data_IF_154297859346
#
_entry.id   IF_154297859346
#
_cell.length_a   1.000
_cell.length_b   1.000
_cell.length_c   1.000
_cell.angle_alpha   90.00
_cell.angle_beta   90.00
_cell.angle_gamma   90.00
#
_symmetry.space_group_name_H-M   'P 1'
#
loop_
_entity.id
_entity.type
_entity.pdbx_description
1 polymer ?
#
# COMPACT_ATOMS: atom_id res chain seq x y z
N UNK A 1 127.32 -12.20 18.74
CA UNK A 1 126.52 -11.51 18.30
C UNK A 1 126.05 -11.77 16.60
N UNK A 2 126.45 -12.67 15.71
CA UNK A 2 125.62 -12.76 14.71
C UNK A 2 124.07 -12.80 14.89
N UNK A 3 123.95 -14.23 16.15
CA UNK A 3 122.78 -14.65 16.62
C UNK A 3 121.84 -13.92 16.87
N UNK A 4 121.80 -12.67 17.98
CA UNK A 4 121.49 -11.63 18.44
C UNK A 4 120.50 -10.63 17.44
N UNK A 5 121.50 -10.53 16.79
CA UNK A 5 120.96 -9.75 15.75
C UNK A 5 120.07 -10.21 14.51
N UNK A 6 120.41 -11.34 14.56
CA UNK A 6 119.12 -11.91 14.00
C UNK A 6 117.80 -12.62 14.27
N UNK A 7 117.97 -12.76 15.77
CA UNK A 7 116.99 -12.78 16.88
C UNK A 7 116.38 -11.78 16.79
N UNK A 8 117.16 -10.57 16.81
CA UNK A 8 116.22 -9.27 17.43
C UNK A 8 115.77 -8.71 16.23
N UNK A 9 116.52 -8.88 14.99
CA UNK A 9 115.82 -8.70 13.64
C UNK A 9 114.33 -9.55 13.22
N UNK A 10 114.17 -10.97 13.37
CA UNK A 10 113.09 -11.63 13.14
C UNK A 10 112.18 -11.12 14.54
N UNK A 11 112.08 -10.71 15.49
CA UNK A 11 111.34 -10.55 16.63
C UNK A 11 110.80 -8.80 16.06
N UNK A 12 111.71 -8.71 15.92
CA UNK A 12 111.02 -7.09 15.22
C UNK A 12 110.01 -7.05 13.59
N UNK A 13 110.37 -7.75 12.66
CA UNK A 13 110.06 -8.03 11.58
C UNK A 13 108.48 -8.56 11.96
N UNK A 14 108.90 -10.22 13.22
CA UNK A 14 107.79 -10.87 13.46
C UNK A 14 106.74 -10.06 14.01
N UNK A 15 106.80 -9.02 14.83
CA UNK A 15 105.83 -8.47 16.24
C UNK A 15 105.16 -7.29 15.08
N UNK A 16 106.17 -6.68 14.16
CA UNK A 16 105.64 -5.17 13.33
C UNK A 16 104.74 -5.79 12.01
N UNK A 17 104.98 -6.95 11.64
CA UNK A 17 104.32 -7.86 10.14
C UNK A 17 103.09 -8.32 11.08
N UNK A 18 103.08 -9.11 12.49
CA UNK A 18 101.55 -9.74 13.05
C UNK A 18 100.80 -8.56 13.91
N UNK A 19 101.41 -7.65 14.51
CA UNK A 19 100.54 -6.52 14.78
C UNK A 19 100.16 -5.77 13.74
N UNK A 20 100.58 -5.07 12.78
CA UNK A 20 100.37 -4.80 11.79
C UNK A 20 99.20 -5.23 10.94
N UNK A 21 99.45 -6.31 10.13
CA UNK A 21 98.53 -7.02 9.32
C UNK A 21 97.52 -7.24 10.72
N UNK A 22 97.39 -7.99 12.10
CA UNK A 22 96.12 -8.49 12.39
C UNK A 22 95.68 -6.89 12.99
N UNK A 23 96.17 -6.45 13.57
CA UNK A 23 95.35 -4.94 13.49
C UNK A 23 94.93 -4.43 12.23
N UNK A 24 95.38 -4.34 11.32
CA UNK A 24 95.14 -3.63 10.22
C UNK A 24 93.42 -4.83 9.48
N UNK A 25 93.94 -5.73 9.28
CA UNK A 25 93.05 -6.78 8.94
C UNK A 25 92.01 -7.37 9.72
N UNK A 26 92.51 -7.66 11.33
CA UNK A 26 91.04 -7.47 12.10
C UNK A 26 90.87 -6.27 12.16
N UNK A 27 90.93 -4.78 12.36
CA UNK A 27 89.68 -3.98 12.82
C UNK A 27 89.25 -3.51 11.13
N UNK A 28 89.44 -3.21 9.95
CA UNK A 28 88.92 -3.17 8.81
C UNK A 28 87.93 -4.18 8.44
N UNK A 29 88.42 -5.51 8.41
CA UNK A 29 87.61 -6.58 8.29
C UNK A 29 86.14 -6.44 9.52
N UNK A 30 86.48 -6.54 10.78
CA UNK A 30 85.83 -6.57 11.81
C UNK A 30 84.45 -5.68 11.30
N UNK A 31 85.03 -3.98 11.32
CA UNK A 31 84.52 -2.73 11.38
C UNK A 31 83.75 -2.46 10.13
N UNK A 32 84.08 -2.93 8.74
CA UNK A 32 83.35 -3.05 7.85
C UNK A 32 82.60 -4.38 7.61
N UNK A 33 83.04 -5.00 7.63
CA UNK A 33 82.02 -6.26 8.10
C UNK A 33 80.93 -5.97 8.48
N UNK A 34 80.91 -5.77 10.30
CA UNK A 34 79.89 -5.56 10.76
C UNK A 34 79.31 -3.70 10.68
N UNK A 35 79.69 -3.13 10.92
CA UNK A 35 78.95 -1.89 10.06
C UNK A 35 78.22 -1.95 9.35
N UNK A 36 78.81 -2.66 7.73
CA UNK A 36 77.74 -2.77 6.93
C UNK A 36 76.97 -3.82 6.60
N UNK A 37 77.38 -4.94 7.28
CA UNK A 37 76.02 -6.34 8.12
C UNK A 37 74.92 -5.42 8.60
N UNK A 38 75.57 -4.87 9.61
CA UNK A 38 74.55 -4.57 10.89
C UNK A 38 73.73 -3.59 10.27
N UNK A 39 74.23 -2.43 9.53
CA UNK A 39 73.45 -1.22 8.88
C UNK A 39 72.74 -1.52 7.89
N UNK A 40 72.58 -2.80 7.11
CA UNK A 40 72.30 -2.64 5.60
C UNK A 40 70.63 -3.80 6.39
N UNK A 41 71.70 -4.94 7.01
CA UNK A 41 70.28 -5.86 7.76
C UNK A 41 69.08 -4.74 8.18
N UNK A 42 70.10 -4.22 9.61
CA UNK A 42 68.66 -3.74 10.55
C UNK A 42 68.57 -3.20 9.20
N UNK A 43 68.80 -1.84 8.59
CA UNK A 43 68.02 -0.60 8.46
C UNK A 43 66.91 -1.76 6.95
N UNK A 44 67.20 -2.23 6.10
CA UNK A 44 66.67 -3.03 5.09
C UNK A 44 65.33 -3.99 5.63
N UNK A 45 66.08 -4.81 6.83
CA UNK A 45 64.83 -5.56 7.69
C UNK A 45 63.72 -4.35 8.15
N UNK A 46 64.27 -3.46 9.17
CA UNK A 46 63.15 -2.57 9.92
C UNK A 46 62.42 -1.73 8.93
N UNK A 47 63.24 -1.28 8.12
CA UNK A 47 62.55 -0.29 7.19
C UNK A 47 61.50 -1.63 6.29
N UNK A 48 61.65 -1.95 5.50
CA UNK A 48 60.79 -3.34 4.30
C UNK A 48 60.05 -3.80 5.30
N UNK A 49 60.22 -4.44 6.78
CA UNK A 49 59.34 -4.72 7.45
C UNK A 49 58.27 -3.51 8.12
N UNK A 50 59.06 -2.85 9.13
CA UNK A 50 58.13 -1.85 9.58
C UNK A 50 57.22 -0.97 8.15
N UNK A 51 57.77 -0.66 7.14
CA UNK A 51 57.19 -0.11 6.17
C UNK A 51 55.67 -0.93 5.47
N UNK A 52 56.23 -2.33 5.11
CA UNK A 52 55.18 -3.03 4.83
C UNK A 52 54.39 -3.65 5.66
N UNK A 53 54.71 -3.57 7.05
CA UNK A 53 53.44 -4.54 7.50
C UNK A 53 52.69 -2.73 8.16
N UNK A 54 53.26 -2.08 8.34
CA UNK A 54 52.42 -0.91 8.60
C UNK A 54 51.66 -0.28 7.63
N UNK A 55 52.24 -0.08 6.33
CA UNK A 55 51.04 0.48 4.88
C UNK A 55 50.38 -0.86 5.04
N UNK A 56 50.53 -2.29 5.00
CA UNK A 56 49.52 -3.24 4.43
C UNK A 56 48.47 -3.41 5.63
N UNK A 57 48.61 -3.73 6.92
CA UNK A 57 47.71 -3.79 8.16
C UNK A 57 46.86 -2.72 7.77
N UNK A 58 48.13 -0.91 8.01
CA UNK A 58 46.98 0.13 7.88
C UNK A 58 45.77 0.61 7.25
N UNK A 59 46.60 0.22 5.48
CA UNK A 59 45.67 0.44 4.35
C UNK A 59 44.81 -0.66 4.23
N UNK A 60 44.84 -1.84 4.15
CA UNK A 60 44.28 -2.85 4.78
C UNK A 60 42.77 -2.88 5.94
N UNK A 61 43.45 -2.79 6.88
CA UNK A 61 41.83 -2.85 8.33
C UNK A 61 41.02 -1.40 7.90
N UNK A 62 42.12 -0.15 7.53
CA UNK A 62 41.25 1.09 7.33
C UNK A 62 40.12 1.06 6.63
N UNK A 63 40.84 0.79 5.71
CA UNK A 63 39.90 0.53 3.70
C UNK A 63 39.17 -0.63 4.06
N UNK A 64 39.32 -1.90 4.74
CA UNK A 64 38.43 -2.80 4.76
C UNK A 64 37.11 -2.44 5.93
N UNK A 65 37.38 -1.83 7.05
CA UNK A 65 36.70 -1.25 8.19
C UNK A 65 35.69 -0.24 7.51
N UNK A 66 36.52 0.72 7.14
CA UNK A 66 35.61 2.06 6.40
C UNK A 66 34.86 1.85 5.34
N UNK A 67 35.48 1.31 4.24
CA UNK A 67 34.27 0.71 3.32
C UNK A 67 33.31 -0.21 3.46
N UNK A 68 33.68 -1.66 4.83
CA UNK A 68 32.58 -1.87 4.93
C UNK A 68 31.67 -1.30 5.83
N UNK A 69 31.94 -1.09 7.08
CA UNK A 69 31.33 -0.02 7.80
C UNK A 69 30.36 0.78 7.08
N UNK A 70 30.98 2.05 6.30
CA UNK A 70 30.26 2.93 5.75
C UNK A 70 29.77 2.34 4.70
N UNK A 71 29.87 1.30 4.32
CA UNK A 71 28.81 0.68 2.80
C UNK A 71 27.92 0.02 3.83
N UNK A 72 28.26 -0.63 4.29
CA UNK A 72 26.73 -1.15 5.41
C UNK A 72 25.85 -0.50 5.89
N UNK A 73 26.66 0.27 7.03
CA UNK A 73 25.80 1.44 7.41
C UNK A 73 24.71 2.14 6.39
N UNK A 74 25.86 2.78 5.49
CA UNK A 74 25.02 3.65 4.29
C UNK A 74 23.95 3.29 3.69
N UNK A 75 24.42 1.89 3.49
CA UNK A 75 22.93 0.80 2.32
C UNK A 75 21.88 0.93 3.74
N UNK A 76 22.10 -0.07 4.31
CA UNK A 76 21.19 -0.65 5.43
C UNK A 76 20.01 0.70 6.04
N UNK A 77 21.21 2.07 6.30
CA UNK A 77 19.91 2.74 7.06
C UNK A 77 19.37 3.47 5.38
N UNK A 78 19.98 3.69 4.40
CA UNK A 78 19.25 4.13 3.50
C UNK A 78 18.61 3.59 3.05
N UNK A 79 18.92 1.87 2.55
CA UNK A 79 17.22 1.45 2.20
C UNK A 79 16.23 0.85 3.45
N UNK A 80 16.55 0.89 4.29
CA UNK A 80 15.72 0.59 5.55
C UNK A 80 14.76 1.61 5.83
N UNK A 81 15.25 3.09 5.79
CA UNK A 81 14.46 4.26 6.29
C UNK A 81 13.86 4.59 4.45
N UNK A 82 14.43 4.67 3.44
CA UNK A 82 13.52 4.90 2.28
C UNK A 82 12.49 3.89 2.31
N UNK A 83 12.86 2.80 2.30
CA UNK A 83 11.63 1.47 1.69
C UNK A 83 10.43 2.04 2.86
N UNK A 84 10.95 1.60 4.18
CA UNK A 84 10.28 2.28 5.21
C UNK A 84 9.08 3.24 5.19
N UNK A 85 9.62 4.15 5.00
CA UNK A 85 8.68 5.87 4.48
C UNK A 85 8.65 5.82 3.63
N UNK A 86 8.58 5.44 2.17
CA UNK A 86 8.47 5.52 1.24
C UNK A 86 6.96 4.22 1.16
N UNK A 87 7.11 3.22 1.86
CA UNK A 87 6.00 1.83 1.54
C UNK A 87 4.91 3.03 2.25
N UNK A 88 5.44 3.07 3.71
CA UNK A 88 4.90 3.71 4.76
C UNK A 88 3.56 5.09 4.55
N UNK A 89 4.35 5.67 4.12
CA UNK A 89 3.69 6.91 3.24
C UNK A 89 3.01 6.48 2.43
N UNK A 90 3.43 6.28 1.05
CA UNK A 90 2.89 5.89 0.03
C UNK A 90 1.47 4.60 0.28
N UNK A 91 1.72 3.53 1.63
CA UNK A 91 0.43 3.15 1.61
C UNK A 91 -0.50 3.38 2.34
N UNK A 92 -0.36 4.04 3.25
CA UNK A 92 -1.03 4.80 4.10
C UNK A 92 -1.30 6.02 3.46
N UNK A 93 -1.09 6.93 2.88
CA UNK A 93 -1.73 8.13 2.03
C UNK A 93 -2.61 7.41 0.70
N UNK A 94 -2.00 6.92 0.07
CA UNK A 94 -2.38 6.03 -0.96
C UNK A 94 -4.42 4.85 -0.47
N UNK A 95 -3.85 4.23 0.69
CA UNK A 95 -5.13 3.46 0.78
C UNK A 95 -6.04 4.83 1.90
N UNK A 96 -5.40 5.22 2.31
CA UNK A 96 -6.64 6.14 3.49
C UNK A 96 -7.17 7.45 2.21
N UNK A 97 -6.69 7.79 0.96
CA UNK A 97 -6.98 9.00 0.50
C UNK A 97 -8.14 8.09 -0.60
N UNK A 98 -7.61 6.53 -1.17
CA UNK A 98 -8.57 6.16 -2.26
C UNK A 98 -9.53 5.29 -1.28
N UNK A 99 -9.26 4.88 -0.11
CA UNK A 99 -11.10 4.31 1.08
C UNK A 99 -11.61 5.94 0.95
N UNK A 100 -11.27 6.93 1.41
CA UNK A 100 -11.89 7.63 1.98
C UNK A 100 -12.33 8.83 0.81
N UNK A 101 -12.22 8.24 -0.85
CA UNK A 101 -12.49 9.42 -1.64
C UNK A 101 -13.42 8.36 -2.39
N UNK A 102 -12.75 6.95 -2.08
CA UNK A 102 -14.12 6.12 -3.02
C UNK A 102 -15.34 5.89 -2.55
N UNK A 103 -15.34 5.32 -1.27
CA UNK A 103 -15.72 5.20 0.02
C UNK A 103 -17.20 6.43 0.34
N UNK A 104 -16.24 7.16 0.26
CA UNK A 104 -17.06 9.02 0.50
C UNK A 104 -17.80 9.40 -0.93
N UNK A 105 -17.50 9.60 -1.84
CA UNK A 105 -17.85 9.79 -3.18
C UNK A 105 -18.89 8.31 -3.85
N UNK A 106 -18.35 7.56 -3.57
CA UNK A 106 -19.42 6.43 -4.05
C UNK A 106 -20.36 5.90 -3.56
N UNK A 107 -20.29 6.43 -1.77
CA UNK A 107 -21.50 5.47 -1.30
C UNK A 107 -22.45 7.42 -1.71
N UNK A 108 -21.80 8.78 -1.56
CA UNK A 108 -22.91 9.86 -1.23
C UNK A 108 -23.34 9.84 -2.67
N UNK A 109 -22.72 9.70 -3.57
CA UNK A 109 -23.20 9.56 -5.08
C UNK A 109 -24.00 8.39 -4.87
N UNK A 110 -23.93 7.48 -5.25
CA UNK A 110 -24.83 6.11 -5.08
C UNK A 110 -26.33 6.21 -4.29
N UNK A 111 -26.05 6.43 -3.09
CA UNK A 111 -26.64 6.54 -2.05
C UNK A 111 -28.21 7.56 -2.38
N UNK A 112 -27.34 8.85 -2.76
CA UNK A 112 -28.25 10.23 -3.15
C UNK A 112 -28.76 9.75 -4.36
N UNK A 113 -27.93 9.84 -5.59
CA UNK A 113 -28.44 9.30 -6.83
C UNK A 113 -29.57 7.87 -6.94
N UNK A 114 -29.58 7.14 -6.30
CA UNK A 114 -30.23 5.96 -5.66
C UNK A 114 -31.66 5.97 -5.66
N UNK A 115 -31.66 6.57 -4.02
CA UNK A 115 -32.35 6.71 -3.50
C UNK A 115 -33.40 8.17 -3.39
N UNK A 116 -32.56 9.36 -4.70
CA UNK A 116 -33.54 10.36 -4.98
C UNK A 116 -34.31 9.78 -5.98
N UNK A 117 -33.51 9.12 -7.24
CA UNK A 117 -34.04 8.65 -8.50
C UNK A 117 -35.36 7.66 -7.80
N UNK A 118 -35.10 6.74 -7.28
CA UNK A 118 -35.59 5.28 -7.18
C UNK A 118 -37.06 5.99 -6.13
N UNK A 119 -36.81 7.12 -4.77
CA UNK A 119 -37.72 7.43 -4.47
C UNK A 119 -38.70 8.60 -5.40
N UNK A 120 -38.24 9.35 -6.24
CA UNK A 120 -38.98 10.49 -6.77
C UNK A 120 -39.53 9.40 -8.12
N UNK A 121 -38.73 8.53 -9.02
CA UNK A 121 -39.66 7.96 -9.84
C UNK A 121 -40.80 6.93 -9.40
N UNK A 122 -40.50 6.20 -8.40
CA UNK A 122 -40.96 5.27 -7.29
C UNK A 122 -42.18 5.86 -6.87
N UNK A 123 -41.97 6.84 -6.25
CA UNK A 123 -43.09 7.43 -5.20
C UNK A 123 -44.25 8.19 -6.80
N UNK A 124 -43.69 9.23 -7.56
CA UNK A 124 -44.48 9.96 -8.41
C UNK A 124 -44.95 8.80 -9.51
N UNK A 125 -44.25 7.79 -9.69
CA UNK A 125 -45.04 6.65 -11.04
C UNK A 125 -45.85 5.93 -9.97
N UNK A 126 -45.84 5.74 -8.86
CA UNK A 126 -46.69 4.65 -8.73
C UNK A 126 -48.02 5.48 -7.82
N UNK A 127 -47.48 6.70 -7.00
CA UNK A 127 -48.75 7.27 -6.70
C UNK A 127 -49.94 7.90 -7.69
N UNK A 128 -48.73 8.22 -8.53
CA UNK A 128 -49.78 9.30 -9.94
C UNK A 128 -50.54 8.28 -10.69
N UNK A 129 -49.74 6.92 -10.90
CA UNK A 129 -50.44 5.79 -12.21
C UNK A 129 -51.69 5.17 -11.09
N UNK A 130 -51.11 5.02 -9.82
CA UNK A 130 -52.54 4.32 -9.03
C UNK A 130 -53.18 4.98 -8.16
N UNK A 131 -52.95 5.88 -8.03
CA UNK A 131 -53.94 7.02 -7.58
C UNK A 131 -55.03 7.58 -8.70
N UNK A 132 -54.34 7.73 -10.06
CA UNK A 132 -55.06 7.98 -11.02
C UNK A 132 -55.95 6.84 -11.59
N UNK A 133 -55.37 5.55 -11.88
CA UNK A 133 -55.90 4.60 -12.63
C UNK A 133 -57.03 3.80 -11.48
N UNK A 134 -56.51 3.81 -9.76
CA UNK A 134 -57.03 3.41 -8.92
C UNK A 134 -58.87 4.28 -8.58
N UNK A 135 -58.26 5.93 -8.70
CA UNK A 135 -59.43 6.52 -8.24
C UNK A 135 -60.43 6.84 -9.65
N UNK A 136 -60.08 6.36 -11.05
CA UNK A 136 -60.59 7.06 -11.87
C UNK A 136 -61.61 5.76 -12.53
N UNK A 137 -61.06 4.70 -12.13
CA UNK A 137 -61.49 3.18 -12.14
C UNK A 137 -62.32 3.05 -11.07
N UNK A 138 -62.29 3.26 -10.05
CA UNK A 138 -63.15 2.92 -9.14
C UNK A 138 -64.13 3.82 -8.95
N UNK A 139 -64.37 5.64 -9.05
CA UNK A 139 -65.23 5.94 -9.41
C UNK A 139 -66.34 5.65 -10.68
N UNK A 140 -65.70 5.87 -11.69
CA UNK A 140 -66.26 5.59 -12.67
C UNK A 140 -66.83 3.88 -12.72
N UNK A 141 -66.76 3.10 -12.04
CA UNK A 141 -67.10 1.74 -11.56
C UNK A 141 -68.39 1.55 -10.74
N UNK A 142 -67.88 2.71 -9.48
CA UNK A 142 -69.28 2.79 -8.50
C UNK A 142 -69.99 3.66 -8.68
N UNK A 143 -70.16 4.77 -9.89
CA UNK A 143 -70.92 5.42 -10.21
C UNK A 143 -71.66 4.85 -11.23
N UNK A 144 -71.18 4.08 -12.16
CA UNK A 144 -72.20 3.76 -13.51
C UNK A 144 -72.92 2.31 -12.29
N UNK A 145 -72.08 1.69 -11.74
CA UNK A 145 -73.01 0.65 -10.86
C UNK A 145 -74.27 1.39 -9.98
N UNK A 146 -74.11 2.41 -8.85
CA UNK A 146 -74.41 2.83 -8.53
C UNK A 146 -75.61 3.48 -9.53
N UNK A 147 -75.31 4.34 -10.57
CA UNK A 147 -76.58 4.38 -11.42
C UNK A 147 -77.34 3.51 -11.89
N UNK A 148 -76.52 2.47 -12.20
CA UNK A 148 -77.95 1.45 -12.96
C UNK A 148 -78.84 1.02 -11.67
N UNK A 149 -78.31 1.19 -10.45
CA UNK A 149 -79.01 0.75 -9.26
C UNK A 149 -80.25 1.66 -8.95
N UNK A 150 -80.14 2.71 -8.98
CA UNK A 150 -81.25 4.19 -9.02
C UNK A 150 -81.44 3.52 -10.14
N UNK A 151 -81.24 3.55 -11.55
CA UNK A 151 -82.33 3.44 -12.54
C UNK A 151 -82.96 2.65 -12.57
N UNK A 152 -82.90 1.39 -11.84
CA UNK A 152 -84.03 0.04 -11.52
C UNK A 152 -84.63 0.41 -10.77
N UNK A 153 -84.41 1.06 -9.32
CA UNK A 153 -84.79 1.49 -8.04
C UNK A 153 -86.35 2.37 -8.28
N UNK A 154 -85.77 3.49 -9.30
CA UNK A 154 -87.10 4.90 -9.56
C UNK A 154 -87.56 3.30 -10.59
N UNK A 155 -87.64 2.93 -11.35
CA UNK A 155 -88.47 2.30 -12.14
C UNK A 155 -88.80 1.48 -11.54
N UNK A 156 -89.07 0.61 -11.03
CA UNK A 156 -89.56 -0.31 -10.03
C UNK A 156 -90.60 0.16 -9.50
N UNK A 157 -90.31 1.45 -8.81
CA UNK A 157 -91.06 2.27 -7.84
C UNK A 157 -92.28 2.67 -8.78
N UNK A 158 -91.63 3.41 -9.83
CA UNK A 158 -92.55 4.28 -10.87
C UNK A 158 -93.66 3.27 -11.04
N UNK A 159 -93.36 1.88 -11.82
CA UNK A 159 -93.96 1.31 -12.18
C UNK A 159 -94.90 0.76 -11.06
N UNK A 160 -94.66 0.10 -9.95
CA UNK A 160 -95.30 -0.11 -8.88
C UNK A 160 -96.46 0.53 -8.54
N UNK A 161 -95.64 2.31 -8.15
CA UNK A 161 -97.00 3.63 -8.15
C UNK A 161 -97.73 3.24 -9.46
N UNK A 162 -97.56 3.24 -10.45
CA UNK A 162 -98.26 3.30 -11.62
C UNK A 162 -99.59 2.39 -11.48
N UNK A 163 -98.94 1.01 -11.44
CA UNK A 163 -99.58 -0.11 -11.12
C UNK A 163 -100.69 0.22 -9.96
N UNK A 164 -100.41 0.20 -9.03
CA UNK A 164 -101.26 0.63 -7.77
C UNK A 164 -102.32 1.88 -7.96
N UNK A 165 -101.92 2.97 -8.57
CA UNK A 165 -102.44 4.04 -8.94
C UNK A 165 -103.76 3.47 -9.93
N UNK A 166 -103.45 2.43 -11.09
CA UNK A 166 -104.53 1.86 -12.07
C UNK A 166 -105.47 1.07 -11.25
N UNK A 167 -104.97 0.44 -10.47
CA UNK A 167 -105.69 -0.67 -9.48
C UNK A 167 -107.18 0.48 -8.74
N UNK A 168 -106.55 1.38 -8.17
CA UNK A 168 -107.31 1.90 -7.54
C UNK A 168 -108.20 3.35 -8.65
N UNK A 169 -108.12 3.31 -9.12
CA UNK A 169 -108.95 4.01 -10.62
C UNK A 169 -109.61 2.77 -11.42
N UNK A 170 -109.47 1.70 -11.43
CA UNK A 170 -110.57 0.15 -11.73
C UNK A 170 -110.43 -0.65 -10.54
N UNK A 171 -111.51 -0.15 -9.65
CA UNK A 171 -111.77 -1.50 -8.67
C UNK A 171 -112.79 -2.26 -9.49
N UNK A 172 -112.03 -3.52 -9.81
CA UNK A 172 -112.92 -4.71 -10.97
C UNK A 172 -114.33 -5.09 -10.23
N UNK A 173 -115.30 -4.36 -11.29
CA UNK A 173 -116.80 -4.52 -10.82
C UNK A 173 -117.42 -5.58 -12.36
N UNK A 174 -116.86 -6.63 -11.76
CA UNK A 174 -117.41 -7.99 -12.57
C UNK A 174 -118.71 -7.93 -12.25
N UNK A 175 -120.11 -7.24 -13.23
CA UNK A 175 -121.21 -7.45 -13.02
C UNK A 175 -120.83 -8.72 -13.95
N UNK A 176 -121.52 -9.56 -13.95
CA UNK A 176 -122.18 -10.74 -15.08
C UNK A 176 -123.42 -10.71 -15.56
N UNK A 177 -123.97 -10.25 -16.43
CA UNK A 177 -125.13 -9.85 -16.80
C UNK A 177 -125.19 -11.11 -18.04
N UNK A 178 -125.53 -12.48 -18.19
CA UNK A 178 -125.46 -13.16 -18.74
C UNK A 178 -127.27 -12.85 -19.90
N UNK A 179 -127.56 -13.36 -21.06
CA UNK A 179 -128.39 -12.72 -21.69
C UNK A 179 -129.87 -13.64 -21.29
N UNK A 180 -130.80 -12.94 -22.03
CA UNK A 180 -132.23 -13.39 -22.24
C UNK A 180 -132.44 -13.92 -23.63
N UNK A 181 -132.80 -15.30 -24.17
CA UNK A 181 -133.89 -16.09 -24.82
C UNK A 181 -133.03 -15.82 -26.44
N UNK A 182 -133.30 -17.19 -26.45
CA UNK A 182 -133.89 -18.18 -27.64
C UNK A 182 -133.23 -19.29 -27.26
#
# INVERSE_FOLDING_TARGET
MHACMHACMHTYIHTYIHTYIHTYIHTYIHTYIHTYIHTYIHTYIHTYIHTYIHTYIHTYIHTYIHTYIHTYIHTYIHTYIHTYIHTYIHTYIHTYIHTYIHTYIHTYIHTYIHTYIHTYIHTYIHTYIHTYIHTYIHTYIHTYIHNIYTYIHTYIHTYIQCSLWLTKLYPRSIIVRDKRHA
#
